data_IF_574697585348
#
_entry.id   IF_574697585348
#
_cell.length_a   1.000
_cell.length_b   1.000
_cell.length_c   1.000
_cell.angle_alpha   90.00
_cell.angle_beta   90.00
_cell.angle_gamma   90.00
#
_symmetry.space_group_name_H-M   'P 1'
#
loop_
_entity.id
_entity.type
_entity.pdbx_description
1 polymer ?
#
# COMPACT_ATOMS: atom_id res chain seq x y z
N UNK A 1 -3.73 -26.78 0.78
CA UNK A 1 -3.91 -25.21 0.22
C UNK A 1 -3.64 -25.33 -1.23
N UNK A 2 -4.22 -24.77 -2.25
CA UNK A 2 -4.15 -24.61 -3.51
C UNK A 2 -3.22 -23.15 -3.94
N UNK A 3 -2.00 -23.40 -4.57
CA UNK A 3 -1.33 -22.59 -4.76
C UNK A 3 -0.81 -22.82 -6.28
N UNK A 4 -1.01 -21.65 -7.04
CA UNK A 4 -0.72 -21.61 -8.51
C UNK A 4 0.14 -20.51 -8.60
N UNK A 5 1.14 -21.00 -9.54
CA UNK A 5 2.18 -20.07 -9.87
C UNK A 5 2.54 -19.98 -11.40
N UNK A 6 2.87 -19.02 -11.79
CA UNK A 6 3.28 -19.01 -13.57
C UNK A 6 4.99 -18.13 -12.84
N UNK A 7 6.07 -18.41 -13.28
CA UNK A 7 7.42 -18.36 -13.09
C UNK A 7 8.05 -18.56 -14.49
N UNK A 8 8.62 -17.78 -15.50
CA UNK A 8 9.53 -17.91 -16.72
C UNK A 8 10.23 -16.56 -16.20
N UNK A 9 11.91 -17.35 -16.77
CA UNK A 9 12.71 -15.67 -16.85
C UNK A 9 12.68 -14.78 -15.43
N UNK A 10 12.95 -14.95 -14.68
CA UNK A 10 12.40 -13.87 -13.35
C UNK A 10 11.45 -13.20 -13.24
N UNK A 11 10.25 -13.67 -14.24
CA UNK A 11 9.30 -13.16 -13.81
C UNK A 11 7.89 -13.71 -13.18
N UNK A 12 7.63 -13.17 -11.71
CA UNK A 12 7.02 -14.07 -11.12
C UNK A 12 5.23 -13.60 -10.88
N UNK A 13 4.21 -15.01 -11.23
CA UNK A 13 3.38 -14.38 -10.21
C UNK A 13 2.70 -15.51 -9.94
N UNK A 14 1.89 -15.15 -9.00
CA UNK A 14 0.81 -16.67 -8.43
C UNK A 14 0.09 -16.12 -7.32
N UNK A 15 -0.94 -16.95 -7.54
CA UNK A 15 -2.29 -16.46 -6.68
C UNK A 15 -2.62 -18.10 -5.79
N UNK A 16 -3.01 -17.42 -4.44
CA UNK A 16 -3.20 -18.51 -3.60
C UNK A 16 -4.54 -18.25 -3.07
N UNK A 17 -5.28 -19.51 -2.90
CA UNK A 17 -6.38 -18.83 -1.94
C UNK A 17 -6.46 -18.68 0.11
N UNK A 18 -6.98 -18.01 0.16
CA UNK A 18 -6.94 -17.24 1.67
C UNK A 18 -7.55 -18.10 2.57
N UNK A 19 -7.37 -18.55 3.21
CA UNK A 19 -8.34 -19.44 3.80
C UNK A 19 -7.42 -19.19 5.57
N UNK A 20 -8.08 -20.16 6.62
CA UNK A 20 -7.38 -20.15 7.93
C UNK A 20 -6.16 -20.85 8.31
N UNK A 21 -5.99 -22.34 7.03
CA UNK A 21 -4.87 -23.32 7.47
C UNK A 21 -3.95 -22.48 6.18
N UNK A 22 -4.01 -21.52 5.11
CA UNK A 22 -3.02 -20.76 4.60
C UNK A 22 -2.26 -19.12 5.32
N UNK A 23 -3.13 -18.51 6.15
CA UNK A 23 -3.09 -17.48 6.91
C UNK A 23 -1.71 -17.36 7.57
N UNK A 24 -0.94 -18.78 7.93
CA UNK A 24 0.28 -18.77 8.65
C UNK A 24 1.29 -18.75 7.49
N UNK A 25 0.89 -19.19 6.34
CA UNK A 25 1.93 -19.12 5.19
C UNK A 25 2.29 -17.63 4.56
N UNK A 26 0.76 -16.87 4.40
CA UNK A 26 0.41 -15.25 4.27
C UNK A 26 1.12 -14.43 4.97
N UNK A 27 1.15 -14.79 6.35
CA UNK A 27 1.85 -13.55 7.31
C UNK A 27 3.37 -14.33 7.09
N UNK A 28 4.13 -14.99 6.65
CA UNK A 28 5.27 -15.11 6.78
C UNK A 28 6.12 -14.11 5.76
N UNK A 29 7.74 -14.51 5.99
CA UNK A 29 8.73 -14.05 5.10
C UNK A 29 8.41 -14.11 3.86
N UNK A 30 7.88 -15.49 3.44
CA UNK A 30 7.96 -16.03 2.51
C UNK A 30 7.30 -15.06 1.32
N UNK A 31 6.33 -14.10 1.21
CA UNK A 31 6.14 -13.00 0.39
C UNK A 31 6.61 -11.52 0.51
N UNK A 32 7.59 -11.52 1.49
CA UNK A 32 8.14 -10.28 1.71
C UNK A 32 8.55 -9.29 0.40
N UNK A 33 9.09 -10.04 -0.76
CA UNK A 33 9.84 -9.35 -1.98
C UNK A 33 9.13 -9.28 -2.55
N UNK A 34 7.45 -9.64 -2.98
CA UNK A 34 6.58 -9.50 -3.40
C UNK A 34 5.87 -8.32 -3.33
N UNK A 35 5.01 -7.54 -4.29
CA UNK A 35 4.12 -6.85 -4.39
C UNK A 35 2.79 -7.83 -4.32
N UNK A 36 1.74 -7.58 -3.43
CA UNK A 36 0.86 -7.99 -3.00
C UNK A 36 -0.80 -7.80 -3.15
N UNK A 37 -1.76 -8.45 -3.73
CA UNK A 37 -3.04 -7.79 -3.65
C UNK A 37 -4.05 -9.18 -3.46
N UNK A 38 -4.73 -8.37 -1.91
CA UNK A 38 -5.79 -9.31 -1.28
C UNK A 38 -6.96 -9.24 -1.49
N UNK A 39 -8.19 -9.69 -2.13
CA UNK A 39 -9.02 -9.68 -2.00
C UNK A 39 -9.89 -10.63 -0.92
N UNK A 40 -10.84 -9.67 -0.36
CA UNK A 40 -11.60 -10.82 1.04
C UNK A 40 -13.24 -10.49 0.22
N UNK A 41 -14.05 -11.24 0.22
CA UNK A 41 -14.87 -10.80 -0.39
C UNK A 41 -16.38 -10.52 0.69
N UNK A 42 -15.78 -11.11 1.79
CA UNK A 42 -16.58 -10.88 2.89
C UNK A 42 -16.12 -10.28 4.01
N UNK A 43 -14.88 -9.56 3.66
CA UNK A 43 -14.37 -8.71 4.66
C UNK A 43 -13.36 -9.54 5.55
N UNK A 44 -12.81 -8.67 6.57
CA UNK A 44 -12.19 -9.17 7.67
C UNK A 44 -11.14 -8.08 8.13
N UNK A 45 -10.01 -8.48 8.78
CA UNK A 45 -9.41 -7.94 9.56
C UNK A 45 -8.05 -7.94 9.19
N UNK A 46 -7.51 -6.92 8.52
CA UNK A 46 -5.91 -6.94 7.80
C UNK A 46 -5.14 -6.13 8.31
N UNK A 47 -4.01 -6.54 9.09
CA UNK A 47 -2.46 -4.94 9.81
C UNK A 47 -2.19 -5.51 8.37
N UNK A 48 -1.45 -3.63 7.91
CA UNK A 48 -0.33 -3.42 7.05
C UNK A 48 0.51 -2.50 7.44
N UNK A 49 1.78 -2.68 8.18
CA UNK A 49 2.88 -2.33 8.54
C UNK A 49 2.15 -1.80 10.46
N UNK A 50 2.03 -0.71 10.89
CA UNK A 50 1.09 -0.23 12.11
C UNK A 50 -0.08 0.08 11.96
N UNK A 51 -0.97 0.18 10.86
CA UNK A 51 -2.13 0.27 10.82
C UNK A 51 -3.16 -1.15 10.52
N UNK A 52 -4.32 -0.94 11.13
CA UNK A 52 -5.03 -1.77 11.21
C UNK A 52 -6.23 -1.43 10.66
N UNK A 53 -6.95 -2.39 9.62
CA UNK A 53 -7.75 -2.46 8.60
C UNK A 53 -8.86 -3.17 8.94
N UNK A 54 -10.41 -3.26 8.69
CA UNK A 54 -11.51 -3.47 9.14
C UNK A 54 -12.57 -3.50 8.25
N UNK A 55 -12.69 -4.77 7.20
CA UNK A 55 -14.03 -4.32 6.21
C UNK A 55 -14.95 -5.31 6.52
N UNK A 56 -16.14 -4.71 6.96
CA UNK A 56 -17.37 -5.29 7.11
C UNK A 56 -17.90 -6.16 5.92
N UNK A 57 -17.63 -5.75 4.30
CA UNK A 57 -17.78 -6.32 2.96
C UNK A 57 -16.53 -6.65 2.17
N UNK A 58 -17.12 -6.51 0.93
CA UNK A 58 -15.43 -6.94 0.01
C UNK A 58 -15.08 -6.25 0.06
N UNK A 59 -13.08 -6.50 0.24
CA UNK A 59 -12.16 -5.32 0.22
C UNK A 59 -11.52 -5.94 -0.16
N UNK A 60 -10.43 -4.81 -1.23
CA UNK A 60 -9.03 -5.33 -1.85
C UNK A 60 -7.99 -4.40 -0.83
N UNK A 61 -7.21 -5.20 -0.84
CA UNK A 61 -5.53 -4.46 -0.16
C UNK A 61 -4.51 -4.77 -1.07
N UNK A 62 -3.51 -3.60 -1.44
CA UNK A 62 -2.58 -3.71 -1.53
C UNK A 62 -1.51 -3.43 -1.27
N UNK A 63 -0.47 -4.16 -1.63
CA UNK A 63 0.70 -3.94 -0.06
C UNK A 63 2.31 -3.96 -0.75
N UNK A 64 2.67 -3.19 -1.01
CA UNK A 64 4.41 -3.27 -1.60
C UNK A 64 5.31 -4.06 -0.87
N UNK A 65 6.68 -4.91 -1.11
CA UNK A 65 7.65 -4.94 -1.15
C UNK A 65 7.88 -4.67 0.49
N UNK A 66 7.77 -3.33 0.66
CA UNK A 66 8.50 -2.85 1.82
C UNK A 66 7.56 -2.52 3.00
N UNK A 67 6.40 -3.11 3.09
CA UNK A 67 5.03 -3.44 3.67
C UNK A 67 4.88 -4.86 4.63
N UNK A 68 5.23 -4.48 6.11
CA UNK A 68 4.92 -5.90 6.89
C UNK A 68 2.85 -6.21 6.63
N UNK A 69 2.88 -7.52 5.74
CA UNK A 69 1.37 -7.49 5.84
C UNK A 69 1.10 -8.62 6.75
N UNK A 70 0.19 -8.45 7.90
CA UNK A 70 -0.50 -9.64 8.72
C UNK A 70 -1.92 -9.53 8.19
N UNK A 71 -2.57 -10.48 7.84
CA UNK A 71 -4.00 -11.29 7.73
C UNK A 71 -4.58 -11.47 8.81
N UNK A 72 -5.42 -11.23 9.80
CA UNK A 72 -5.65 -11.45 11.34
C UNK A 72 -7.22 -11.99 11.71
N UNK A 73 -7.78 -11.66 10.93
CA UNK A 73 -9.47 -12.45 11.09
C UNK A 73 -10.29 -12.31 9.89
N UNK A 74 -10.26 -13.63 9.39
CA UNK A 74 -11.11 -13.87 8.04
C UNK A 74 -12.46 -13.88 8.34
N UNK A 75 -13.22 -13.88 9.73
CA UNK A 75 -14.25 -14.10 10.01
C UNK A 75 -14.73 -15.73 9.01
N UNK A 76 -13.69 -16.69 8.98
CA UNK A 76 -14.52 -17.71 9.06
C UNK A 76 -14.58 -17.96 7.18
N UNK A 77 -14.47 -16.85 6.59
CA UNK A 77 -14.09 -16.82 4.90
C UNK A 77 -13.24 -17.22 4.26
N UNK A 78 -13.25 -17.25 2.87
CA UNK A 78 -12.13 -17.53 2.10
C UNK A 78 -12.21 -16.21 1.38
N UNK A 79 -11.09 -16.06 0.80
CA UNK A 79 -10.23 -15.06 -0.28
C UNK A 79 -9.32 -15.40 -1.62
N UNK A 80 -8.54 -14.29 -2.20
CA UNK A 80 -7.66 -14.64 -3.06
C UNK A 80 -6.53 -13.56 -2.42
N UNK A 81 -5.58 -14.22 -2.68
CA UNK A 81 -4.02 -13.52 -2.39
C UNK A 81 -3.26 -13.55 -3.77
N UNK A 82 -2.82 -12.62 -4.51
CA UNK A 82 -2.04 -12.47 -5.86
C UNK A 82 -1.17 -11.81 -4.89
N UNK A 83 0.63 -12.70 -5.17
CA UNK A 83 2.14 -12.02 -5.37
C UNK A 83 2.28 -12.00 -6.83
N UNK A 84 3.22 -10.95 -6.89
CA UNK A 84 3.94 -10.99 -8.33
C UNK A 84 5.11 -9.84 -7.83
N UNK A 85 6.37 -10.40 -8.97
CA UNK A 85 7.42 -9.20 -8.67
C UNK A 85 7.40 -8.12 -9.50
N UNK A 86 8.57 -7.11 -9.57
CA UNK A 86 8.05 -6.34 -10.52
C UNK A 86 9.01 -6.60 -12.31
N UNK A 87 9.53 -7.84 -12.31
CA UNK A 87 10.01 -7.83 -13.82
C UNK A 87 8.44 -9.15 -14.31
N UNK A 88 7.63 -9.20 -13.28
CA UNK A 88 6.27 -9.48 -14.49
C UNK A 88 5.33 -8.67 -14.40
N UNK A 89 5.32 -7.34 -13.36
CA UNK A 89 4.51 -6.03 -13.84
C UNK A 89 4.75 -4.87 -13.16
N UNK A 90 5.49 -4.40 -13.59
CA UNK A 90 5.83 -2.90 -13.00
C UNK A 90 4.73 -1.89 -13.46
N UNK A 91 4.46 -1.30 -11.58
CA UNK A 91 3.70 -0.47 -11.58
C UNK A 91 4.13 0.63 -12.03
N UNK A 92 5.47 1.54 -11.95
CA UNK A 92 5.24 2.36 -12.50
C UNK A 92 5.74 2.70 -13.52
N UNK A 93 6.39 1.33 -14.68
CA UNK A 93 6.01 1.74 -15.80
C UNK A 93 4.94 1.87 -16.50
N UNK A 94 3.83 0.77 -16.11
CA UNK A 94 2.56 1.12 -16.29
C UNK A 94 1.38 2.31 -16.11
N UNK A 95 2.10 3.27 -14.90
CA UNK A 95 1.10 3.84 -14.35
C UNK A 95 0.91 5.21 -15.20
N UNK A 96 1.14 5.51 -16.53
CA UNK A 96 0.78 6.10 -17.58
C UNK A 96 -1.00 5.41 -17.88
N UNK A 97 -0.98 4.19 -18.42
CA UNK A 97 -2.11 3.25 -18.72
C UNK A 97 -2.74 3.11 -17.58
N UNK A 98 -2.68 2.74 -16.23
CA UNK A 98 -3.44 2.50 -14.85
C UNK A 98 -3.62 3.25 -14.34
N UNK A 99 -2.87 4.21 -13.82
CA UNK A 99 -2.86 5.43 -12.80
C UNK A 99 -3.31 4.60 -11.03
N UNK A 100 -2.48 3.63 -11.20
CA UNK A 100 -2.95 3.04 -9.55
C UNK A 100 -1.56 3.43 -9.07
N UNK A 101 -0.67 3.84 -9.20
CA UNK A 101 0.38 4.01 -8.28
C UNK A 101 -0.01 5.28 -7.60
N UNK A 102 0.64 5.31 -6.23
CA UNK A 102 0.37 6.59 -5.58
C UNK A 102 -1.35 6.64 -4.71
N UNK A 103 -2.00 6.04 -5.50
CA UNK A 103 -3.33 5.52 -5.14
C UNK A 103 -3.73 4.26 -4.35
N UNK A 104 -3.36 3.38 -5.38
CA UNK A 104 -3.66 1.76 -4.17
C UNK A 104 -2.46 1.76 -3.89
N UNK A 105 -1.32 1.54 -4.32
CA UNK A 105 0.07 1.65 -3.76
C UNK A 105 0.67 2.34 -3.42
N UNK A 106 2.00 2.42 -2.82
CA UNK A 106 2.48 3.79 -1.82
C UNK A 106 1.78 5.03 -1.40
N UNK A 107 -0.04 4.17 -1.29
CA UNK A 107 -0.72 5.26 -0.48
C UNK A 107 -0.18 5.70 1.07
N UNK A 108 0.60 6.69 1.39
CA UNK A 108 1.12 7.40 2.47
C UNK A 108 0.11 7.46 3.85
N UNK A 109 -1.01 8.16 3.08
CA UNK A 109 -2.23 8.74 3.98
C UNK A 109 -3.27 7.68 4.19
N UNK A 110 -3.46 7.04 3.24
CA UNK A 110 -4.42 6.41 3.21
C UNK A 110 -4.26 4.66 2.85
N UNK A 111 -5.40 3.88 3.70
CA UNK A 111 -5.64 3.07 3.43
C UNK A 111 -5.49 1.86 2.11
N UNK A 112 -4.01 0.84 2.89
CA UNK A 112 -3.69 0.07 1.59
C UNK A 112 -4.78 -1.05 1.30
N UNK A 113 -6.38 -0.12 1.54
CA UNK A 113 -7.58 -1.18 1.29
C UNK A 113 -8.72 -0.25 0.31
N UNK A 114 -9.43 -0.86 -0.28
CA UNK A 114 -10.43 -0.19 -1.20
C UNK A 114 -11.54 -1.27 -1.11
N UNK A 115 -12.54 -0.63 -0.18
CA UNK A 115 -13.79 -1.53 -0.06
C UNK A 115 -14.53 -1.30 -1.40
N UNK A 116 -15.07 -2.99 -1.64
CA UNK A 116 -15.73 -2.85 -3.17
C UNK A 116 -17.58 -2.89 -2.56
N UNK A 117 -17.96 -2.21 -3.23
CA UNK A 117 -19.20 -1.77 -3.06
C UNK A 117 -19.99 -2.74 -4.27
N UNK A 118 -21.24 -3.39 -3.31
CA UNK A 118 -21.65 -4.67 -3.84
C UNK A 118 -21.93 -4.69 -5.54
N UNK A 119 -22.14 -3.60 -5.65
CA UNK A 119 -22.68 -3.67 -7.84
C UNK A 119 -21.38 -4.00 -8.10
N UNK A 120 -20.13 -3.74 -7.62
CA UNK A 120 -18.59 -4.57 -8.08
C UNK A 120 -18.24 -5.30 -7.59
N UNK A 121 -19.05 -5.90 -6.65
CA UNK A 121 -18.24 -7.19 -5.74
C UNK A 121 -18.47 -8.44 -7.21
N UNK A 122 -19.44 -8.51 -7.67
CA UNK A 122 -19.54 -9.77 -8.69
C UNK A 122 -18.20 -9.75 -9.61
N UNK A 123 -17.93 -8.22 -10.22
CA UNK A 123 -17.04 -8.01 -11.28
C UNK A 123 -15.59 -8.37 -10.92
N UNK A 124 -15.26 -8.05 -9.40
CA UNK A 124 -14.13 -8.73 -9.08
C UNK A 124 -13.95 -10.11 -8.67
N UNK A 125 -15.08 -10.67 -8.03
CA UNK A 125 -14.91 -12.00 -7.71
C UNK A 125 -14.46 -13.00 -8.95
N UNK A 126 -15.31 -12.37 -10.31
CA UNK A 126 -15.62 -13.12 -11.43
C UNK A 126 -13.71 -12.93 -11.57
N UNK A 127 -13.25 -11.60 -12.06
CA UNK A 127 -11.79 -11.82 -12.44
C UNK A 127 -10.90 -12.21 -11.89
N UNK A 128 -11.26 -12.74 -10.21
CA UNK A 128 -10.14 -13.55 -10.02
C UNK A 128 -10.46 -14.72 -10.02
N UNK A 129 -11.75 -15.32 -10.90
CA UNK A 129 -12.02 -16.87 -10.80
C UNK A 129 -11.48 -16.75 -12.59
N UNK A 130 -11.55 -15.26 -13.21
CA UNK A 130 -10.71 -15.66 -14.46
C UNK A 130 -8.87 -15.85 -14.66
N UNK A 131 -8.41 -15.43 -13.78
CA UNK A 131 -7.25 -15.17 -13.20
C UNK A 131 -6.57 -16.95 -12.68
N UNK A 132 -7.32 -17.16 -11.99
CA UNK A 132 -7.59 -19.04 -11.60
C UNK A 132 -7.34 -19.44 -12.26
N UNK A 133 -8.40 -19.52 -13.43
CA UNK A 133 -8.55 -20.49 -14.58
C UNK A 133 -7.52 -20.15 -15.35
N UNK A 134 -6.83 -19.26 -15.51
CA UNK A 134 -6.18 -18.60 -16.82
C UNK A 134 -4.73 -19.50 -16.10
N UNK A 135 -4.36 -19.25 -15.08
CA UNK A 135 -3.33 -20.49 -14.48
C UNK A 135 -3.15 -21.86 -14.52
N UNK A 136 -4.74 -22.53 -15.16
CA UNK A 136 -4.73 -23.66 -15.62
C UNK A 136 -4.25 -23.93 -17.32
N UNK A 137 -4.17 -22.52 -17.97
CA UNK A 137 -4.18 -22.96 -19.44
C UNK A 137 -2.12 -22.82 -18.99
N UNK A 138 -1.50 -23.06 -20.07
CA UNK A 138 -0.23 -23.45 -20.05
C UNK A 138 -0.05 -23.34 -21.62
N UNK A 139 -0.13 -22.09 -22.22
CA UNK A 139 0.12 -21.34 -23.62
C UNK A 139 0.86 -20.17 -23.63
N UNK A 140 1.28 -19.92 -24.88
CA UNK A 140 2.40 -18.76 -24.89
C UNK A 140 1.62 -17.35 -24.82
N UNK A 141 0.25 -17.53 -24.58
CA UNK A 141 -0.62 -16.03 -24.45
C UNK A 141 -0.73 -16.16 -22.98
N UNK A 142 -0.36 -16.77 -22.13
CA UNK A 142 -0.65 -16.91 -20.20
C UNK A 142 -0.13 -15.69 -19.71
N UNK A 143 1.24 -15.15 -20.18
CA UNK A 143 1.93 -14.20 -19.46
C UNK A 143 0.88 -13.02 -19.35
N UNK A 144 0.77 -12.69 -20.94
CA UNK A 144 -0.20 -11.36 -21.57
C UNK A 144 -1.90 -11.63 -20.73
N UNK A 145 -1.89 -12.44 -20.93
CA UNK A 145 -3.23 -12.23 -20.02
C UNK A 145 -3.23 -12.22 -18.69
N UNK A 146 -2.91 -13.01 -17.96
CA UNK A 146 -2.24 -12.62 -16.41
C UNK A 146 -2.42 -11.11 -15.88
N UNK A 147 -1.27 -10.70 -16.78
CA UNK A 147 -1.35 -9.13 -16.91
C UNK A 147 -2.27 -7.72 -17.48
N UNK A 148 -3.32 -8.59 -18.29
CA UNK A 148 -4.63 -8.38 -18.68
C UNK A 148 -5.37 -8.10 -17.67
N UNK A 149 -5.69 -8.88 -17.21
CA UNK A 149 -6.60 -9.21 -15.86
C UNK A 149 -5.91 -8.36 -14.52
N UNK A 150 -4.49 -8.34 -14.01
CA UNK A 150 -3.82 -7.44 -13.09
C UNK A 150 -4.12 -6.30 -13.72
N UNK A 151 -3.87 -5.43 -14.34
CA UNK A 151 -4.61 -4.12 -15.56
C UNK A 151 -6.32 -3.73 -15.00
N UNK A 152 -6.82 -4.81 -15.25
CA UNK A 152 -8.65 -4.70 -15.34
C UNK A 152 -8.58 -4.37 -13.50
N UNK A 153 -8.03 -5.23 -12.94
CA UNK A 153 -8.04 -5.03 -11.14
C UNK A 153 -7.81 -3.48 -11.08
N UNK A 154 -6.30 -3.37 -11.43
CA UNK A 154 -5.81 -1.98 -11.21
C UNK A 154 -6.76 -0.95 -11.24
N UNK A 155 -7.25 -1.09 -12.88
CA UNK A 155 -8.21 -0.18 -13.24
C UNK A 155 -9.42 0.31 -12.48
N UNK A 156 -9.80 -0.86 -11.95
CA UNK A 156 -11.11 -0.64 -11.53
C UNK A 156 -11.11 -0.38 -9.99
N UNK A 157 -10.28 -1.03 -9.47
CA UNK A 157 -9.62 -0.50 -8.17
C UNK A 157 -9.37 1.19 -7.67
N UNK A 158 -8.29 1.54 -8.61
CA UNK A 158 -8.35 2.78 -9.08
C UNK A 158 -9.68 3.83 -8.89
N UNK A 159 -11.10 3.33 -9.99
CA UNK A 159 -11.70 3.95 -10.04
C UNK A 159 -12.63 4.24 -9.05
N UNK A 160 -13.03 2.78 -7.99
CA UNK A 160 -13.67 2.60 -7.00
C UNK A 160 -12.55 3.56 -5.95
N UNK A 161 -11.64 3.34 -5.90
CA UNK A 161 -11.11 4.26 -4.83
C UNK A 161 -10.90 5.60 -5.50
N UNK A 162 -10.91 6.43 -6.07
CA UNK A 162 -11.53 7.68 -6.78
C UNK A 162 -12.69 7.98 -6.35
N UNK A 163 -13.62 6.94 -6.57
CA UNK A 163 -15.20 7.31 -5.98
C UNK A 163 -15.38 7.69 -4.70
N UNK A 164 -14.74 6.96 -4.10
CA UNK A 164 -14.85 7.01 -1.79
C UNK A 164 -13.80 7.98 -1.64
N UNK A 165 -12.63 8.79 -2.38
CA UNK A 165 -12.45 9.44 -1.29
C UNK A 165 -11.85 11.01 -2.50
N UNK A 166 -12.70 10.83 -3.52
CA UNK A 166 -12.31 12.25 -4.41
C UNK A 166 -14.21 12.74 -4.38
N UNK A 167 -15.00 12.36 -4.00
CA UNK A 167 -16.10 12.79 -3.66
C UNK A 167 -17.22 13.07 -4.81
N UNK A 168 -16.89 12.59 -6.23
CA UNK A 168 -17.79 12.23 -7.29
C UNK A 168 -17.69 14.15 -8.09
N UNK A 169 -17.01 14.96 -7.55
CA UNK A 169 -16.23 15.96 -8.53
C UNK A 169 -15.07 15.81 -9.91
N UNK A 170 -15.23 14.50 -9.98
CA UNK A 170 -14.60 13.63 -11.49
C UNK A 170 -15.54 14.44 -12.51
N UNK A 171 -15.27 16.13 -12.93
CA UNK A 171 -15.34 16.44 -13.89
C UNK A 171 -13.79 15.72 -15.35
N UNK A 172 -14.24 15.44 -16.26
CA UNK A 172 -12.64 15.00 -17.09
C UNK A 172 -12.24 15.77 -17.45
N UNK A 173 -12.18 16.80 -16.65
CA UNK A 173 -11.00 18.20 -16.69
C UNK A 173 -10.75 18.28 -15.72
N UNK A 174 -10.59 18.27 -14.43
CA UNK A 174 -9.83 18.06 -13.36
C UNK A 174 -8.57 17.97 -13.24
N UNK A 175 -7.71 18.12 -13.41
CA UNK A 175 -5.76 18.21 -13.36
C UNK A 175 -5.73 17.55 -11.88
N UNK A 176 -6.68 17.87 -10.57
CA UNK A 176 -6.21 17.64 -9.60
C UNK A 176 -6.53 15.76 -8.87
N UNK A 177 -6.79 15.44 -9.46
CA UNK A 177 -6.45 14.25 -8.95
C UNK A 177 -5.35 13.36 -9.18
N UNK A 178 -4.94 13.56 -10.67
CA UNK A 178 -3.50 13.71 -10.92
C UNK A 178 -2.35 14.11 -10.22
N UNK A 179 -2.59 15.28 -9.62
CA UNK A 179 -1.48 16.31 -8.84
C UNK A 179 -1.78 15.58 -7.49
N UNK A 180 -2.33 15.38 -6.98
CA UNK A 180 -2.94 14.51 -5.43
C UNK A 180 -1.39 12.68 -6.13
N UNK A 181 -1.89 12.29 -6.95
CA UNK A 181 -0.97 11.14 -7.21
C UNK A 181 0.47 11.37 -7.45
N UNK A 182 0.52 12.19 -8.04
CA UNK A 182 1.94 12.84 -8.74
C UNK A 182 2.67 13.10 -7.11
N UNK A 183 1.92 14.32 -6.55
CA UNK A 183 2.76 14.59 -5.43
C UNK A 183 3.01 13.11 -4.57
N UNK A 184 1.78 12.25 -4.17
CA UNK A 184 2.15 11.17 -3.22
C UNK A 184 3.24 10.38 -4.06
N UNK A 185 3.41 10.31 -5.24
CA UNK A 185 4.42 9.57 -5.80
C UNK A 185 6.27 10.65 -5.37
N UNK A 186 6.25 11.54 -5.55
CA UNK A 186 7.14 12.24 -5.40
C UNK A 186 7.35 12.46 -4.21
N UNK A 187 6.39 12.48 -3.21
CA UNK A 187 6.80 11.91 -1.87
C UNK A 187 7.55 11.01 -1.37
N UNK A 188 7.14 9.89 -1.97
CA UNK A 188 7.48 8.47 -1.70
C UNK A 188 9.12 8.31 -2.25
N UNK A 189 9.51 9.12 -2.98
CA UNK A 189 10.66 9.15 -3.73
C UNK A 189 11.26 9.87 -3.00
N UNK A 190 11.10 11.03 -2.52
CA UNK A 190 12.15 12.15 -2.37
C UNK A 190 12.05 12.53 -0.46
N UNK A 191 11.43 11.51 -0.15
CA UNK A 191 10.68 11.71 1.54
C UNK A 191 12.08 11.86 2.63
N UNK A 192 13.21 11.74 2.24
CA UNK A 192 14.75 11.57 3.13
C UNK A 192 15.44 13.06 2.36
N UNK A 193 15.01 13.76 1.54
CA UNK A 193 15.78 15.08 1.11
C UNK A 193 15.16 16.47 1.10
N UNK A 194 13.55 15.92 1.16
CA UNK A 194 12.34 16.85 1.05
C UNK A 194 11.38 17.07 1.55
N UNK A 195 11.36 17.93 2.85
CA UNK A 195 10.87 18.70 4.05
C UNK A 195 9.54 19.04 3.66
N UNK A 196 9.31 19.94 2.90
CA UNK A 196 8.52 21.24 2.77
C UNK A 196 7.82 21.18 1.33
N UNK A 197 6.28 21.49 1.56
CA UNK A 197 5.74 21.56 0.61
C UNK A 197 6.08 22.31 -0.75
N UNK A 198 6.81 23.83 -0.10
CA UNK A 198 7.50 24.54 -1.14
C UNK A 198 8.45 23.45 -2.11
N UNK A 199 9.09 22.35 -1.86
CA UNK A 199 9.61 21.11 -2.45
C UNK A 199 9.34 20.44 -2.93
N UNK A 200 7.99 19.97 -2.90
CA UNK A 200 6.87 19.67 -3.95
C UNK A 200 6.24 20.23 -4.63
N UNK A 201 6.15 21.28 -4.40
CA UNK A 201 5.49 22.45 -5.11
C UNK A 201 6.36 23.18 -6.77
N UNK A 202 7.63 22.43 -6.65
CA UNK A 202 8.57 22.94 -6.90
C UNK A 202 8.88 21.72 -8.42
N UNK A 203 9.04 20.71 -7.94
CA UNK A 203 8.56 19.54 -8.71
C UNK A 203 7.39 19.32 -9.68
N UNK A 204 6.12 19.54 -8.91
CA UNK A 204 5.36 19.69 -9.74
C UNK A 204 4.76 21.05 -10.34
N UNK A 205 5.76 21.32 -10.64
CA UNK A 205 5.67 23.32 -11.76
C UNK A 205 4.48 24.12 -10.70
N UNK A 206 4.31 24.35 -9.46
CA UNK A 206 2.95 24.63 -9.16
C UNK A 206 3.14 25.56 -7.73
N UNK A 207 2.60 26.46 -7.60
CA UNK A 207 2.68 27.31 -6.72
C UNK A 207 2.14 26.33 -5.22
N UNK A 208 3.33 26.93 -4.22
CA UNK A 208 2.61 26.01 -2.85
C UNK A 208 1.17 26.57 -2.48
N UNK A 209 0.61 27.68 -2.30
CA UNK A 209 -0.98 28.07 -1.98
C UNK A 209 -2.16 26.79 -3.30
N UNK A 210 -1.23 27.09 -4.49
CA UNK A 210 -2.27 26.16 -5.52
C UNK A 210 -2.39 24.80 -4.97
N UNK A 211 -1.17 24.14 -4.79
CA UNK A 211 -1.03 22.81 -4.05
C UNK A 211 -1.96 22.58 -2.86
N UNK A 212 -2.05 23.74 -1.90
CA UNK A 212 -2.68 23.40 -0.83
C UNK A 212 -4.33 23.36 -1.01
N UNK A 213 -4.68 24.48 -1.68
CA UNK A 213 -5.63 24.77 -2.46
C UNK A 213 -6.69 23.29 -3.02
N UNK A 214 -5.75 22.80 -3.65
CA UNK A 214 -6.02 21.47 -4.59
C UNK A 214 -6.50 20.50 -3.51
N UNK A 215 -5.26 20.37 -2.74
CA UNK A 215 -6.16 19.57 -1.78
C UNK A 215 -7.32 19.55 -0.67
N UNK A 216 -7.02 20.88 -0.70
CA UNK A 216 -8.34 21.58 0.35
C UNK A 216 -9.89 21.17 -0.44
N UNK A 217 -10.14 21.33 -1.31
CA UNK A 217 -10.55 20.85 -2.49
C UNK A 217 -11.53 19.78 -2.51
N UNK A 218 -10.26 18.81 -3.04
CA UNK A 218 -10.85 17.12 -2.73
C UNK A 218 -10.70 16.61 -1.59
N UNK A 219 -11.17 17.79 -0.06
CA UNK A 219 -11.04 17.22 1.43
C UNK A 219 -9.83 16.07 1.34
N UNK A 220 -8.63 16.33 0.74
CA UNK A 220 -7.47 15.49 1.27
C UNK A 220 -6.91 15.71 2.94
N UNK A 221 -5.98 15.15 3.23
CA UNK A 221 -4.90 15.70 3.63
C UNK A 221 -3.98 16.92 3.45
N UNK A 222 -3.94 17.59 4.19
CA UNK A 222 -2.96 18.73 3.41
C UNK A 222 -1.44 17.95 3.37
N UNK A 223 -0.79 18.28 2.46
CA UNK A 223 0.27 18.44 2.03
C UNK A 223 1.50 17.95 3.04
N UNK A 224 1.44 18.85 4.05
CA UNK A 224 2.55 18.67 4.85
C UNK A 224 2.38 17.57 5.76
N UNK A 225 1.14 17.40 6.24
CA UNK A 225 0.54 16.35 6.97
C UNK A 225 1.16 14.70 5.70
N UNK A 226 0.92 15.08 4.73
CA UNK A 226 1.56 13.49 3.84
C UNK A 226 3.08 13.45 3.87
N UNK A 227 3.86 14.82 3.88
CA UNK A 227 5.50 14.20 3.94
C UNK A 227 5.56 13.89 5.10
N UNK A 228 4.97 14.32 6.43
CA UNK A 228 5.26 14.16 7.73
C UNK A 228 4.85 12.85 7.76
N UNK A 229 4.04 11.88 7.68
CA UNK A 229 3.11 10.90 7.59
C UNK A 229 4.34 9.89 7.14
N UNK A 230 4.58 9.99 5.79
CA UNK A 230 5.79 9.42 5.22
C UNK A 230 6.81 9.04 5.70
N UNK A 231 7.61 9.83 6.60
CA UNK A 231 8.45 10.13 7.77
C UNK A 231 8.48 9.67 8.19
N UNK A 232 7.23 9.82 9.10
CA UNK A 232 7.47 9.02 10.63
C UNK A 232 7.39 7.68 10.30
N UNK A 233 6.22 7.38 9.25
CA UNK A 233 6.35 6.00 8.42
C UNK A 233 7.72 4.69 8.65
N UNK A 234 8.59 5.79 7.77
CA UNK A 234 9.78 5.29 7.79
C UNK A 234 10.55 5.13 9.12
N UNK A 235 10.44 5.80 9.92
CA UNK A 235 11.29 6.06 11.07
C UNK A 235 10.47 5.08 11.61
N UNK A 236 9.42 4.43 11.86
CA UNK A 236 8.92 3.16 12.89
C UNK A 236 9.55 1.96 12.20
N UNK A 237 9.39 2.38 10.66
CA UNK A 237 10.45 1.14 10.58
C UNK A 237 12.06 0.52 10.53
N UNK A 238 12.21 1.64 10.78
CA UNK A 238 13.93 1.87 11.53
C UNK A 238 13.73 1.63 12.67
N UNK A 239 12.67 2.04 13.57
CA UNK A 239 13.31 1.84 14.83
C UNK A 239 13.02 0.41 14.97
N UNK A 240 11.91 -0.58 13.85
CA UNK A 240 11.80 -1.84 14.44
C UNK A 240 12.21 -2.91 13.57
N UNK A 241 13.01 -2.89 12.70
CA UNK A 241 13.74 -3.30 11.69
C UNK A 241 15.02 -3.33 11.98
N UNK A 242 15.84 -2.06 12.50
CA UNK A 242 16.85 -1.97 12.74
C UNK A 242 17.68 -1.67 13.96
N UNK A 243 18.83 -1.80 13.99
CA UNK A 243 19.33 -1.56 15.51
C UNK A 243 19.92 -0.06 15.20
N UNK A 244 19.52 0.94 14.31
CA UNK A 244 19.97 2.37 14.08
C UNK A 244 19.44 3.26 15.68
N UNK A 245 20.12 3.70 15.88
CA UNK A 245 19.86 5.04 17.50
C UNK A 245 18.73 5.76 16.70
N UNK A 246 17.98 6.43 17.21
CA UNK A 246 16.96 7.50 17.01
C UNK A 246 17.68 8.88 16.35
N UNK A 247 19.05 9.16 17.00
CA UNK A 247 19.58 10.29 16.32
C UNK A 247 20.10 9.61 14.55
N UNK A 248 20.50 8.42 14.66
CA UNK A 248 20.91 8.20 13.46
C UNK A 248 19.90 8.22 12.39
N UNK A 249 18.66 7.22 12.70
CA UNK A 249 17.63 7.72 11.59
C UNK A 249 17.48 9.07 11.45
N UNK A 250 17.43 9.82 12.50
CA UNK A 250 17.24 11.63 12.43
C UNK A 250 18.10 11.91 11.03
N UNK A 251 19.20 11.74 11.55
CA UNK A 251 20.09 11.80 10.15
C UNK A 251 19.98 11.09 8.55
N UNK A 252 19.48 10.02 8.62
CA UNK A 252 19.24 8.98 7.52
C UNK A 252 17.91 9.40 7.43
N UNK A 253 17.12 10.11 7.71
CA UNK A 253 15.76 10.92 7.23
C UNK A 253 15.76 12.18 6.85
N UNK A 254 16.98 12.94 6.65
CA UNK A 254 17.63 14.16 6.39
C UNK A 254 17.30 15.68 7.57
N UNK A 255 16.80 15.13 8.44
CA UNK A 255 17.11 16.08 9.54
C UNK A 255 18.28 15.93 10.49
N UNK A 256 19.07 17.85 10.01
CA UNK A 256 19.93 18.08 11.23
C UNK A 256 20.20 17.88 12.18
N UNK A 257 18.80 18.33 13.03
CA UNK A 257 18.43 18.22 14.06
C UNK A 257 17.84 17.01 14.79
N UNK A 258 18.55 16.20 15.37
CA UNK A 258 17.59 15.00 16.09
C UNK A 258 16.24 14.83 16.88
N UNK A 259 17.00 16.07 18.01
CA UNK A 259 15.91 16.42 18.96
C UNK A 259 14.43 17.39 18.19
N UNK A 260 14.80 18.01 17.15
CA UNK A 260 13.19 18.29 16.51
C UNK A 260 12.97 17.01 15.91
N UNK A 261 13.53 16.22 15.22
CA UNK A 261 13.06 14.86 14.54
C UNK A 261 12.56 14.16 16.00
N UNK A 262 12.65 13.89 16.88
CA UNK A 262 12.11 13.23 18.54
C UNK A 262 10.73 13.81 18.59
N UNK A 263 10.80 15.14 18.41
CA UNK A 263 9.79 16.04 18.95
C UNK A 263 8.70 16.03 18.06
N UNK A 264 8.97 15.79 16.69
CA UNK A 264 8.20 15.22 15.25
C UNK A 264 7.61 13.93 15.61
N UNK A 265 8.51 13.33 15.73
CA UNK A 265 8.04 11.62 16.19
C UNK A 265 6.86 11.80 17.69
N UNK A 266 7.00 12.33 18.34
CA UNK A 266 6.55 12.51 19.45
C UNK A 266 5.36 12.89 19.28
N UNK A 267 4.94 14.11 18.40
CA UNK A 267 3.81 14.98 17.97
C UNK A 267 2.76 13.84 17.16
N UNK A 268 3.56 12.78 16.89
CA UNK A 268 2.90 12.26 15.32
C UNK A 268 2.53 11.05 15.84
N UNK A 269 2.83 10.31 17.28
CA UNK A 269 2.94 8.67 17.57
C UNK A 269 2.68 8.90 18.87
N UNK A 270 2.48 9.96 19.85
CA UNK A 270 2.38 9.71 21.39
C UNK A 270 3.66 9.52 22.18
N UNK A 271 4.54 9.00 21.78
CA UNK A 271 5.35 8.21 22.53
C UNK A 271 6.32 8.62 21.77
N UNK A 272 8.17 8.78 22.35
CA UNK A 272 9.38 8.86 21.87
C UNK A 272 9.89 7.79 20.86
N UNK A 273 10.68 7.89 19.85
CA UNK A 273 11.16 7.12 19.62
C UNK A 273 12.13 5.38 19.84
N UNK A 274 12.78 6.07 21.39
CA UNK A 274 12.81 4.66 21.94
C UNK A 274 11.83 4.38 22.83
N UNK A 275 11.01 4.78 23.49
CA UNK A 275 9.74 4.39 23.94
C UNK A 275 9.41 3.41 22.68
N UNK A 276 8.48 3.57 21.47
CA UNK A 276 8.33 3.12 20.66
C UNK A 276 8.55 1.80 20.09
N UNK A 277 10.33 2.15 20.07
CA UNK A 277 10.92 0.74 20.03
C UNK A 277 11.11 -0.41 21.01
N UNK A 278 11.15 -0.04 22.12
CA UNK A 278 10.68 -0.99 23.29
C UNK A 278 9.88 -1.63 23.43
N UNK A 279 8.36 -0.77 23.14
CA UNK A 279 6.75 -1.49 23.02
C UNK A 279 6.92 -2.71 22.21
N UNK A 280 7.36 -2.28 20.70
CA UNK A 280 7.62 -3.56 19.66
C UNK A 280 8.09 -4.06 20.18
N UNK A 281 9.44 -4.07 20.20
CA UNK A 281 10.92 -5.21 21.08
C UNK A 281 9.98 -6.44 22.13
N UNK A 282 9.09 -5.64 22.99
CA UNK A 282 8.21 -6.72 23.42
C UNK A 282 7.03 -7.56 23.31
N UNK A 283 6.46 -6.93 22.85
CA UNK A 283 5.42 -7.29 21.36
C UNK A 283 5.58 -8.96 20.73
N UNK A 284 6.94 -8.30 20.01
CA UNK A 284 7.17 -9.49 19.26
C UNK A 284 7.52 -10.70 19.81
N UNK A 285 8.56 -10.56 20.99
CA UNK A 285 9.10 -11.48 21.96
C UNK A 285 7.69 -12.19 22.63
N UNK A 286 6.25 -11.78 22.81
CA UNK A 286 5.21 -12.01 23.37
C UNK A 286 4.93 -13.08 22.57
N UNK A 287 4.12 -12.84 21.39
CA UNK A 287 4.00 -13.22 19.91
C UNK A 287 4.88 -14.42 19.59
N UNK A 288 6.15 -14.68 20.09
CA UNK A 288 6.85 -15.81 19.77
C UNK A 288 6.73 -16.78 20.67
N UNK A 289 6.21 -16.11 21.80
CA UNK A 289 6.37 -17.22 22.90
C UNK A 289 4.67 -17.91 22.80
N UNK A 290 3.57 -17.86 22.33
CA UNK A 290 2.24 -18.06 22.39
C UNK A 290 2.11 -19.45 21.07
N UNK A 291 3.48 -19.43 20.44
CA UNK A 291 3.16 -20.28 19.45
C UNK A 291 4.22 -21.78 20.10
#
# INVERSE_FOLDING_TARGET
MKQQVFDNNFKTIGLIHVSQESQNLLNSEAYKSYIKVIYLPQGGKVKVDFSQYSAAGPALFFVTPSQVLNIQDLQGNEGYFIFYNRDFYCIEIHDEEVACDGLLFNNINNVSMTCVPDQDAEFITNLFTHIETEFALKDSSQEEMLRTYLKQLFIKSARIWKQQHLGGVLTDRDSDPDCFRKFTLLVDKHYRNKHTVADYADLLLVAPKTLTHRFKRLNLPQPNEIIKNRIILEAKRLLVHTDMKAKEIAYNLGYEDPAYFSRLFFIKTGESPSSFRTKYLMKSNLDEIEI
#
